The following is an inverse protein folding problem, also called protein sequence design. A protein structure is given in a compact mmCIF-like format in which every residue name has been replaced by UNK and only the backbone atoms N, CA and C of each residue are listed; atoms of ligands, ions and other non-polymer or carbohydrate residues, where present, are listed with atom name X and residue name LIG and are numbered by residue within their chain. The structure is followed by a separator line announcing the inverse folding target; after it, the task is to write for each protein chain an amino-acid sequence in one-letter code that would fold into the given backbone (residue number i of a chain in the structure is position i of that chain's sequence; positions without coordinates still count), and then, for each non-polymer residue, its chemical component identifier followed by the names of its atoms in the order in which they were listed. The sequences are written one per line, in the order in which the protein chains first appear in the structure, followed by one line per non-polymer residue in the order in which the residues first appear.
data_IF_454845626489
#
_entry.id   IF_454845626489
#
_cell.length_a   1.000
_cell.length_b   1.000
_cell.length_c   1.000
_cell.angle_alpha   90.00
_cell.angle_beta   90.00
_cell.angle_gamma   90.00
#
_symmetry.space_group_name_H-M   'P 1'
#
loop_
_entity.id
_entity.type
_entity.pdbx_description
1 polymer ?
#
# COMPACT_ATOMS: atom_id res chain seq x y z
N UNK A 1 -42.48 -15.38 -5.87
CA UNK A 1 -42.34 -13.94 -6.12
C UNK A 1 -41.25 -13.61 -5.53
N UNK A 2 -40.04 -13.52 -5.63
CA UNK A 2 -38.96 -12.70 -5.16
C UNK A 2 -39.01 -11.38 -5.13
N UNK A 3 -38.72 -10.89 -4.38
CA UNK A 3 -39.31 -9.40 -4.29
C UNK A 3 -37.84 -8.68 -4.63
N UNK A 4 -37.69 -7.74 -5.66
CA UNK A 4 -36.46 -7.17 -6.52
C UNK A 4 -35.55 -6.85 -4.91
N UNK A 5 -34.07 -7.10 -5.25
CA UNK A 5 -33.12 -6.64 -4.22
C UNK A 5 -33.39 -4.71 -4.34
N UNK A 6 -33.31 -4.17 -2.99
CA UNK A 6 -32.77 -2.71 -2.85
C UNK A 6 -31.98 -2.43 -3.66
N UNK A 7 -31.82 -1.20 -4.27
CA UNK A 7 -30.89 -0.31 -5.29
C UNK A 7 -29.11 0.00 -4.69
N UNK A 8 -29.78 -0.57 -2.95
CA UNK A 8 -28.12 -0.31 -2.59
C UNK A 8 -27.51 -1.59 -2.45
N UNK A 9 -28.11 -2.92 -3.09
CA UNK A 9 -27.13 -4.35 -3.11
C UNK A 9 -26.65 -4.22 -4.51
N UNK A 10 -26.83 -3.02 -5.30
CA UNK A 10 -25.93 -3.35 -6.79
C UNK A 10 -24.42 -3.13 -6.70
N UNK A 11 -23.80 -2.49 -5.98
CA UNK A 11 -22.60 -1.84 -5.50
C UNK A 11 -21.87 -2.42 -4.23
N UNK A 12 -20.99 -3.14 -4.15
CA UNK A 12 -20.14 -4.02 -3.50
C UNK A 12 -19.58 -2.90 -2.57
N UNK A 13 -18.81 -1.72 -2.93
CA UNK A 13 -18.17 -0.76 -2.42
C UNK A 13 -18.99 0.43 -1.62
N UNK A 14 -19.08 0.76 -0.54
CA UNK A 14 -19.73 1.70 0.15
C UNK A 14 -19.04 2.75 0.22
N UNK A 15 -17.56 2.50 0.91
CA UNK A 15 -16.73 4.21 1.33
C UNK A 15 -15.50 3.69 0.84
N UNK A 16 -14.58 4.75 0.78
CA UNK A 16 -13.18 4.63 0.72
C UNK A 16 -12.21 5.62 1.75
N UNK A 17 -11.47 5.21 2.62
CA UNK A 17 -10.93 6.30 3.48
C UNK A 17 -9.39 5.49 3.45
N UNK A 18 -8.95 7.00 4.29
CA UNK A 18 -7.34 6.55 4.07
C UNK A 18 -7.08 7.33 5.61
N UNK A 19 -6.01 6.50 6.41
CA UNK A 19 -5.45 6.69 7.68
C UNK A 19 -3.95 6.87 7.55
N UNK A 20 -3.50 7.13 7.99
CA UNK A 20 -2.03 7.09 8.44
C UNK A 20 -1.64 6.57 9.77
N UNK A 21 -0.69 5.72 9.75
CA UNK A 21 -0.08 5.04 10.73
C UNK A 21 1.28 5.49 11.18
N UNK A 22 1.47 6.91 11.18
CA UNK A 22 2.62 7.70 11.38
C UNK A 22 3.25 8.51 9.90
N UNK A 23 4.56 8.63 10.09
CA UNK A 23 5.44 9.06 8.52
C UNK A 23 6.38 8.60 8.63
N UNK A 24 7.56 8.98 7.54
CA UNK A 24 8.75 8.43 7.12
C UNK A 24 9.25 9.52 6.34
N UNK A 25 10.59 9.67 6.76
CA UNK A 25 11.46 10.59 6.17
C UNK A 25 12.80 9.64 5.57
N UNK A 26 12.40 9.46 3.84
CA UNK A 26 13.11 8.93 3.15
C UNK A 26 14.21 9.58 2.48
N UNK A 27 15.23 9.39 1.60
CA UNK A 27 16.29 9.55 1.06
C UNK A 27 15.47 10.47 -0.57
N UNK A 28 15.91 11.53 -0.82
CA UNK A 28 15.38 11.70 -2.02
C UNK A 28 14.98 11.04 -3.21
N UNK A 29 16.12 10.41 -3.47
CA UNK A 29 16.25 9.18 -4.04
C UNK A 29 15.58 8.08 -3.98
N UNK A 30 15.22 7.89 -3.01
CA UNK A 30 13.76 6.73 -3.36
C UNK A 30 12.20 7.75 -3.70
N UNK A 31 12.04 8.80 -3.83
CA UNK A 31 11.09 9.27 -4.59
C UNK A 31 11.49 9.85 -6.05
N UNK A 32 12.79 9.77 -6.31
CA UNK A 32 13.26 9.99 -7.98
C UNK A 32 14.72 9.78 -7.97
N UNK A 33 15.07 8.33 -8.98
CA UNK A 33 16.37 7.78 -8.95
C UNK A 33 16.82 8.92 -9.73
N UNK A 34 18.29 8.57 -9.48
CA UNK A 34 19.25 9.60 -10.26
C UNK A 34 19.73 8.83 -11.01
N UNK A 35 19.67 6.71 -11.20
CA UNK A 35 20.53 6.48 -12.25
C UNK A 35 21.63 5.58 -11.65
N UNK A 36 21.84 6.87 -10.02
CA UNK A 36 22.85 5.91 -9.08
C UNK A 36 22.86 4.51 -8.77
N UNK A 37 23.49 3.80 -8.55
CA UNK A 37 23.25 2.52 -7.41
C UNK A 37 22.42 2.83 -6.27
N UNK A 38 21.65 2.52 -5.35
CA UNK A 38 21.07 2.60 -3.82
C UNK A 38 22.14 2.55 -3.20
N UNK A 39 23.21 1.65 -2.88
CA UNK A 39 23.98 1.83 -1.88
C UNK A 39 25.15 3.18 -1.72
N UNK A 40 25.31 3.98 -2.88
CA UNK A 40 25.96 4.71 -3.34
C UNK A 40 25.52 6.09 -2.35
N UNK A 41 24.47 6.09 -2.53
CA UNK A 41 23.43 7.30 -2.47
C UNK A 41 22.81 7.01 -1.05
N UNK A 42 22.66 6.15 -0.47
CA UNK A 42 22.64 5.74 0.88
C UNK A 42 23.66 6.02 2.04
N UNK A 43 24.77 5.83 1.35
CA UNK A 43 25.89 5.76 1.84
C UNK A 43 27.01 7.90 2.16
N UNK A 44 25.80 8.09 0.95
CA UNK A 44 26.75 9.70 0.16
C UNK A 44 25.89 10.57 0.79
N UNK A 45 24.23 10.77 0.45
CA UNK A 45 23.19 11.58 0.83
C UNK A 45 22.82 11.54 2.30
N UNK A 46 22.93 12.72 2.70
CA UNK A 46 22.53 13.55 3.86
C UNK A 46 21.12 14.14 3.79
N UNK A 47 21.04 13.84 2.99
CA UNK A 47 19.48 14.70 2.74
C UNK A 47 18.37 13.86 3.20
N UNK A 48 17.34 14.37 3.52
CA UNK A 48 16.56 13.88 3.72
C UNK A 48 14.81 14.52 2.89
N UNK A 49 13.82 13.65 2.51
CA UNK A 49 12.87 14.14 2.49
C UNK A 49 12.20 14.84 3.38
N UNK A 50 10.99 15.86 3.61
CA UNK A 50 10.19 15.71 4.65
C UNK A 50 8.93 14.87 4.82
N UNK A 51 8.67 14.84 5.98
CA UNK A 51 7.89 13.59 6.69
C UNK A 51 6.77 13.40 5.57
N UNK A 52 6.81 12.17 5.22
CA UNK A 52 5.85 11.54 4.40
C UNK A 52 4.82 10.82 4.61
N UNK A 53 3.37 10.42 4.71
CA UNK A 53 2.18 9.77 5.66
C UNK A 53 2.78 8.11 4.90
N UNK A 54 2.13 7.41 5.79
CA UNK A 54 2.53 5.43 6.03
C UNK A 54 1.07 5.41 5.98
N UNK A 55 0.73 5.37 4.60
CA UNK A 55 -0.69 5.25 4.65
C UNK A 55 -1.42 4.03 4.46
N UNK A 56 -2.36 3.46 4.89
CA UNK A 56 -3.82 2.87 4.91
C UNK A 56 -4.76 2.52 4.21
N UNK A 57 -4.69 2.32 3.18
CA UNK A 57 -6.49 2.35 2.67
C UNK A 57 -7.38 1.52 3.04
N UNK A 58 -8.59 2.23 3.58
CA UNK A 58 -9.44 1.61 4.14
C UNK A 58 -10.99 0.96 3.08
N UNK A 59 -11.43 0.43 2.71
CA UNK A 59 -12.40 -0.14 1.83
C UNK A 59 -14.03 -0.45 2.91
N UNK A 60 -14.95 -0.18 2.88
CA UNK A 60 -15.74 -0.26 3.50
C UNK A 60 -16.63 -1.12 2.02
N UNK A 61 -17.03 -2.34 2.50
CA UNK A 61 -17.85 -3.29 1.85
C UNK A 61 -19.02 -3.39 2.32
N UNK A 62 -20.22 -4.15 1.77
CA UNK A 62 -21.40 -5.03 2.19
C UNK A 62 -21.06 -5.69 3.81
N UNK A 63 -19.70 -6.12 3.15
CA UNK A 63 -19.40 -7.75 3.90
C UNK A 63 -18.32 -7.54 4.85
N UNK A 64 -17.86 -6.29 5.53
CA UNK A 64 -16.92 -6.29 5.86
C UNK A 64 -16.04 -4.80 5.47
N UNK A 65 -14.66 -4.53 6.25
CA UNK A 65 -13.35 -3.89 5.51
C UNK A 65 -12.30 -4.90 4.93
N UNK A 66 -11.92 -3.97 4.00
CA UNK A 66 -10.83 -4.68 3.01
C UNK A 66 -9.69 -3.74 3.31
N UNK A 67 -8.45 -3.92 3.58
CA UNK A 67 -7.36 -3.16 3.85
C UNK A 67 -6.26 -3.37 2.49
N UNK A 68 -6.01 -1.62 2.24
CA UNK A 68 -4.45 -2.10 1.06
C UNK A 68 -3.11 -1.34 2.01
N UNK A 69 -2.81 -2.25 2.44
CA UNK A 69 -1.72 -2.32 3.21
C UNK A 69 -2.00 -1.78 4.48
N UNK A 70 -0.87 -2.52 5.39
CA UNK A 70 -1.77 -2.25 7.34
C UNK A 70 -0.67 -1.21 7.78
N UNK A 71 0.54 -0.37 7.35
CA UNK A 71 1.34 0.64 8.00
C UNK A 71 2.35 0.57 8.67
N UNK A 72 2.76 1.03 9.44
CA UNK A 72 4.00 1.02 10.34
C UNK A 72 3.77 -0.11 11.67
N UNK A 73 4.70 -0.61 12.14
CA UNK A 73 4.56 -1.16 13.66
C UNK A 73 5.37 -0.07 14.37
N UNK A 74 4.20 0.42 15.52
CA UNK A 74 4.72 1.39 16.33
C UNK A 74 6.09 0.85 16.89
N UNK A 75 6.42 -0.09 17.46
CA UNK A 75 8.01 -0.84 17.95
C UNK A 75 8.77 -0.42 16.95
N UNK A 76 8.80 0.05 15.59
CA UNK A 76 9.71 0.68 15.05
C UNK A 76 10.75 1.70 15.59
N UNK A 77 10.19 2.33 16.71
CA UNK A 77 10.28 3.46 17.03
C UNK A 77 10.18 3.39 18.62
N UNK A 78 9.84 2.82 19.23
CA UNK A 78 10.19 2.59 20.73
C UNK A 78 10.86 1.34 21.23
N UNK A 79 10.97 -0.16 20.26
CA UNK A 79 12.13 -1.30 20.35
C UNK A 79 13.53 -1.24 19.45
N UNK A 80 14.67 -0.67 20.49
CA UNK A 80 15.71 -0.98 19.62
C UNK A 80 16.10 -1.76 18.81
N UNK A 81 15.45 -2.86 19.29
CA UNK A 81 15.58 -3.73 18.34
C UNK A 81 15.25 -4.36 17.48
N UNK A 82 13.58 -3.73 16.64
CA UNK A 82 13.08 -3.80 16.11
C UNK A 82 13.77 -4.02 14.77
N UNK A 83 14.74 -2.88 14.17
CA UNK A 83 15.87 -3.24 12.98
C UNK A 83 16.93 -4.03 13.14
N UNK A 84 17.57 -4.70 12.19
CA UNK A 84 18.82 -4.86 12.55
C UNK A 84 19.79 -3.84 12.63
N UNK A 85 20.94 -4.30 13.67
CA UNK A 85 21.71 -3.43 14.38
C UNK A 85 23.04 -3.16 13.97
N UNK A 86 23.43 -4.60 13.43
CA UNK A 86 24.94 -5.65 13.02
C UNK A 86 25.17 -5.00 11.75
N UNK A 87 26.72 -5.48 11.77
CA UNK A 87 27.20 -5.22 10.00
C UNK A 87 26.74 -4.20 9.41
N UNK A 88 26.69 -4.92 8.04
CA UNK A 88 26.06 -3.83 6.93
C UNK A 88 25.09 -3.66 6.86
N UNK A 89 24.14 -4.39 6.54
CA UNK A 89 22.73 -4.30 6.87
C UNK A 89 21.80 -3.70 7.87
N UNK A 90 22.57 -3.81 9.19
CA UNK A 90 22.20 -2.66 10.39
C UNK A 90 22.68 -0.95 9.97
N UNK A 91 24.14 -1.12 9.06
CA UNK A 91 24.34 0.23 8.49
C UNK A 91 22.85 0.81 7.81
N UNK A 92 22.42 0.01 6.67
CA UNK A 92 21.77 0.38 5.92
C UNK A 92 20.40 0.62 6.10
N UNK A 93 19.43 0.03 7.13
CA UNK A 93 18.66 0.29 7.44
C UNK A 93 18.50 1.25 8.34
N UNK A 94 19.66 1.86 9.26
CA UNK A 94 19.67 3.20 9.78
C UNK A 94 19.79 4.39 8.96
N UNK A 95 20.03 3.99 7.61
CA UNK A 95 20.34 5.25 7.00
C UNK A 95 19.28 5.53 5.77
N UNK A 96 18.43 4.06 5.67
CA UNK A 96 17.13 4.13 4.73
C UNK A 96 16.65 5.12 5.32
N UNK A 97 15.49 5.21 6.16
CA UNK A 97 14.36 5.66 6.38
C UNK A 97 14.56 6.03 8.03
N UNK A 98 13.56 7.43 7.91
CA UNK A 98 13.43 7.82 9.76
C UNK A 98 11.96 7.42 10.11
N UNK A 99 11.18 7.28 11.16
CA UNK A 99 9.88 6.85 11.09
C UNK A 99 9.85 7.80 12.67
N UNK A 100 8.28 8.36 12.52
CA UNK A 100 8.19 9.03 13.69
C UNK A 100 6.46 8.53 13.54
N UNK A 101 5.89 7.24 15.21
CA UNK A 101 5.09 7.20 14.97
C UNK A 101 4.42 7.46 16.28
N UNK A 102 3.30 8.07 16.43
CA UNK A 102 2.86 8.63 17.64
C UNK A 102 1.99 7.29 18.20
N UNK A 103 1.76 7.33 20.03
CA UNK A 103 0.64 6.49 20.42
C UNK A 103 -0.48 6.19 19.76
N UNK A 104 -0.95 6.88 19.18
CA UNK A 104 -2.62 6.83 18.68
C UNK A 104 -2.28 6.80 17.36
N UNK A 105 -1.62 6.23 16.20
CA UNK A 105 -0.93 6.23 15.30
C UNK A 105 -0.77 4.54 14.80
N UNK A 106 -1.05 3.41 15.56
CA UNK A 106 -1.20 2.12 15.52
C UNK A 106 -2.52 1.98 14.74
N UNK A 107 -2.73 0.92 13.99
CA UNK A 107 -3.53 0.75 13.15
C UNK A 107 -4.91 0.73 13.74
N UNK A 108 -4.65 -0.06 15.08
CA UNK A 108 -6.08 -0.01 15.59
C UNK A 108 -6.70 0.77 15.88
N UNK A 109 -5.74 1.58 16.48
CA UNK A 109 -6.21 3.60 17.27
C UNK A 109 -6.42 3.97 15.33
N UNK A 110 -5.74 3.95 14.37
CA UNK A 110 -6.55 4.34 13.13
C UNK A 110 -8.12 4.78 12.52
N UNK A 111 -8.18 3.03 12.73
CA UNK A 111 -9.36 2.98 12.47
C UNK A 111 -10.46 3.31 13.86
N UNK A 112 -10.38 2.88 14.73
CA UNK A 112 -10.61 3.80 15.61
C UNK A 112 -11.17 5.14 15.72
N UNK A 113 -10.55 5.59 15.22
CA UNK A 113 -10.37 7.13 15.00
C UNK A 113 -11.50 7.86 13.58
N UNK A 114 -11.96 6.78 13.01
CA UNK A 114 -12.65 7.23 11.85
C UNK A 114 -14.07 6.15 11.89
N UNK A 115 -14.32 5.41 12.88
CA UNK A 115 -15.59 4.70 13.49
C UNK A 115 -15.66 3.76 12.82
N UNK A 116 -14.48 3.14 12.75
CA UNK A 116 -14.40 1.11 12.71
C UNK A 116 -13.49 0.41 13.84
N UNK A 117 -13.90 -0.86 13.81
CA UNK A 117 -12.96 -1.73 14.64
C UNK A 117 -12.14 -2.44 13.47
N UNK A 118 -11.16 -2.50 14.51
CA UNK A 118 -9.97 -3.55 14.12
C UNK A 118 -10.79 -4.97 13.78
N UNK A 119 -11.78 -5.35 13.77
CA UNK A 119 -12.05 -6.82 14.23
C UNK A 119 -12.84 -6.34 12.65
N UNK A 120 -13.51 -5.28 12.59
CA UNK A 120 -14.47 -5.56 11.37
C UNK A 120 -13.49 -5.69 10.20
N UNK A 121 -12.03 -5.98 9.67
CA UNK A 121 -10.98 -6.23 8.71
C UNK A 121 -11.15 -7.44 8.49
N UNK A 122 -11.81 -7.95 7.27
CA UNK A 122 -11.60 -9.37 7.36
C UNK A 122 -10.77 -9.98 6.23
N UNK A 123 -10.06 -8.88 5.51
CA UNK A 123 -8.83 -9.10 4.49
C UNK A 123 -7.98 -8.01 4.22
N UNK A 124 -7.05 -7.96 4.11
CA UNK A 124 -5.62 -7.02 4.51
C UNK A 124 -4.98 -7.59 2.64
N UNK A 125 -4.63 -6.78 2.13
CA UNK A 125 -3.91 -6.75 0.86
C UNK A 125 -2.90 -6.22 0.92
N UNK A 126 -1.62 -6.61 0.83
CA UNK A 126 -0.42 -6.38 0.95
C UNK A 126 0.02 -5.69 -0.18
N UNK A 127 0.54 -4.58 -0.95
CA UNK A 127 0.95 -4.10 -1.82
C UNK A 127 2.54 -4.83 -1.91
N UNK A 128 3.32 -5.19 -0.85
CA UNK A 128 4.38 -5.65 -0.62
C UNK A 128 4.81 -6.27 1.06
N UNK A 129 6.13 -6.51 0.70
CA UNK A 129 6.43 -6.59 2.64
C UNK A 129 7.47 -6.41 3.27
N UNK A 130 8.02 -4.87 2.72
CA UNK A 130 8.24 -3.77 3.74
C UNK A 130 7.83 -3.39 4.83
N UNK A 131 8.39 -3.35 5.84
CA UNK A 131 7.89 -2.89 6.81
C UNK A 131 6.79 -2.07 7.14
N UNK A 132 6.71 -1.26 6.54
CA UNK A 132 6.05 0.30 6.18
C UNK A 132 4.63 -0.52 5.96
N UNK A 133 4.14 -1.39 5.27
CA UNK A 133 3.40 -2.13 4.49
C UNK A 133 2.52 -2.97 5.20
N UNK A 134 3.08 -3.37 6.59
CA UNK A 134 3.21 -4.97 6.85
C UNK A 134 2.68 -4.55 8.71
N UNK A 135 2.97 -3.59 9.37
CA UNK A 135 3.22 -3.21 10.80
C UNK A 135 1.94 -3.30 11.31
N UNK A 136 0.67 -3.61 10.61
CA UNK A 136 -0.57 -3.95 11.76
C UNK A 136 -0.53 -5.61 11.38
N UNK A 137 0.13 -6.08 11.37
CA UNK A 137 -0.09 -7.76 10.71
C UNK A 137 -0.01 -8.42 12.25
N UNK A 138 0.50 -8.10 13.16
CA UNK A 138 -0.06 -8.38 14.45
C UNK A 138 -1.62 -8.15 15.47
N UNK A 139 -2.02 -7.31 14.61
CA UNK A 139 -3.39 -7.02 15.25
C UNK A 139 -4.38 -7.32 13.87
N UNK A 140 -3.84 -8.25 13.16
CA UNK A 140 -4.78 -8.70 12.17
C UNK A 140 -5.00 -10.56 11.88
N UNK A 141 -4.36 -11.21 13.01
CA UNK A 141 -4.41 -12.69 12.92
C UNK A 141 -6.28 -12.97 12.44
N UNK A 142 -7.19 -12.16 12.53
CA UNK A 142 -8.57 -13.07 12.48
C UNK A 142 -8.74 -12.75 10.81
N UNK A 143 -7.96 -11.71 10.29
CA UNK A 143 -8.11 -11.37 8.66
C UNK A 143 -7.25 -12.46 8.14
N UNK A 144 -7.82 -12.85 6.62
CA UNK A 144 -6.94 -12.86 5.20
C UNK A 144 -6.40 -11.86 4.96
N UNK A 145 -4.74 -12.21 4.93
CA UNK A 145 -3.58 -11.47 4.42
C UNK A 145 -3.56 -11.78 2.77
N UNK A 146 -3.87 -10.76 1.82
CA UNK A 146 -3.65 -11.38 0.55
C UNK A 146 -1.97 -10.74 -0.10
N UNK A 147 -1.15 -11.21 -0.78
CA UNK A 147 -0.08 -10.68 -1.59
C UNK A 147 0.10 -11.65 -2.64
N UNK A 148 0.74 -11.21 -3.33
CA UNK A 148 1.13 -11.72 -4.73
C UNK A 148 2.18 -12.97 -4.07
N UNK A 149 1.80 -14.61 -4.75
CA UNK A 149 2.51 -15.59 -4.72
C UNK A 149 3.86 -14.99 -4.86
N UNK A 150 4.57 -14.10 -6.02
CA UNK A 150 6.18 -13.80 -5.81
C UNK A 150 6.69 -13.13 -5.01
N UNK A 151 5.82 -12.58 -4.05
CA UNK A 151 6.57 -11.48 -3.31
C UNK A 151 6.67 -12.62 -1.94
N UNK A 152 5.53 -13.74 -1.71
CA UNK A 152 5.86 -14.57 -1.01
C UNK A 152 6.85 -16.02 -0.69
N UNK A 153 7.25 -15.98 -1.97
CA UNK A 153 8.45 -16.23 -2.95
C UNK A 153 9.79 -16.40 -2.57
N UNK A 154 9.78 -14.61 -2.12
CA UNK A 154 11.10 -14.09 -2.14
C UNK A 154 11.34 -13.71 -0.43
N UNK A 155 10.76 -14.59 0.70
CA UNK A 155 11.03 -15.23 1.61
C UNK A 155 11.59 -16.33 1.94
N UNK A 156 11.79 -16.90 1.25
CA UNK A 156 12.14 -18.10 0.74
C UNK A 156 14.16 -18.08 0.44
N UNK A 157 14.68 -17.10 -0.21
CA UNK A 157 15.64 -16.94 -0.46
C UNK A 157 16.69 -16.62 0.62
N UNK A 158 17.81 -16.95 0.20
CA UNK A 158 18.85 -17.08 1.77
C UNK A 158 18.68 -16.34 2.38
N UNK A 159 18.78 -14.50 2.03
CA UNK A 159 18.77 -13.25 2.96
C UNK A 159 17.65 -12.54 2.37
N UNK A 160 16.18 -12.45 2.76
CA UNK A 160 15.48 -12.00 2.58
C UNK A 160 15.62 -10.46 3.13
N UNK A 161 16.38 -10.36 4.67
CA UNK A 161 16.66 -8.92 4.88
C UNK A 161 17.43 -7.97 3.67
N UNK A 162 18.13 -8.58 2.73
CA UNK A 162 18.38 -8.30 1.56
C UNK A 162 17.53 -6.69 0.87
N UNK A 163 16.55 -8.05 0.90
CA UNK A 163 15.05 -7.11 0.02
C UNK A 163 14.33 -6.45 0.78
N UNK A 164 14.92 -5.93 1.88
CA UNK A 164 14.48 -5.35 3.10
C UNK A 164 12.89 -6.26 3.78
N UNK A 165 12.97 -7.49 3.32
CA UNK A 165 11.84 -8.34 4.47
C UNK A 165 12.22 -8.92 5.50
N UNK A 166 12.17 -8.57 6.59
CA UNK A 166 12.23 -8.95 8.25
C UNK A 166 11.53 -10.14 7.95
N UNK A 167 11.81 -11.37 8.14
CA UNK A 167 11.29 -12.35 8.46
C UNK A 167 10.25 -12.51 10.16
N UNK A 168 10.77 -11.94 11.07
CA UNK A 168 10.31 -11.93 12.17
C UNK A 168 9.01 -10.79 12.53
N UNK A 169 9.02 -9.89 11.48
CA UNK A 169 7.72 -8.72 11.04
C UNK A 169 6.68 -9.79 10.66
N UNK A 170 7.34 -10.60 10.05
CA UNK A 170 6.12 -11.74 8.40
C UNK A 170 5.84 -12.40 8.96
N UNK A 171 6.67 -13.67 9.42
CA UNK A 171 6.03 -15.42 9.97
C UNK A 171 5.42 -15.16 11.05
N UNK A 172 4.68 -14.00 12.02
CA UNK A 172 3.82 -14.54 13.08
C UNK A 172 3.20 -15.74 12.84
N UNK A 173 2.94 -16.41 14.31
CA UNK A 173 2.15 -17.24 14.23
C UNK A 173 0.95 -16.64 14.15
N UNK A 174 -0.14 -17.86 14.07
CA UNK A 174 -1.63 -17.28 13.29
C UNK A 174 -1.84 -16.21 12.91
N UNK A 175 -1.47 -15.87 11.46
CA UNK A 175 -1.39 -15.27 10.61
C UNK A 175 -2.38 -16.06 9.29
N UNK A 176 -3.02 -15.43 8.63
CA UNK A 176 -3.95 -16.44 7.82
C UNK A 176 -3.52 -15.49 6.40
N UNK A 177 -2.07 -16.24 5.76
CA UNK A 177 -1.83 -16.03 4.25
C UNK A 177 -2.52 -16.47 3.52
N UNK A 178 -3.17 -15.91 2.40
CA UNK A 178 -3.36 -16.18 0.78
C UNK A 178 -2.57 -15.94 -0.17
N UNK A 179 -1.63 -15.87 -0.25
CA UNK A 179 -0.54 -15.72 -1.46
C UNK A 179 -1.45 -15.84 -2.95
N UNK A 180 -1.47 -15.29 -3.96
CA UNK A 180 -2.69 -15.36 -4.98
C UNK A 180 -1.56 -14.57 -5.95
N UNK A 181 -1.87 -15.55 -7.24
CA UNK A 181 -1.11 -15.80 -8.20
C UNK A 181 -2.28 -15.17 -9.54
N UNK A 182 -2.15 -13.83 -9.99
CA UNK A 182 -2.85 -12.84 -11.10
C UNK A 182 -3.10 -14.15 -12.15
N UNK A 183 -4.09 -13.93 -12.93
CA UNK A 183 -4.62 -14.84 -13.81
C UNK A 183 -4.70 -13.55 -15.51
N UNK A 184 -4.82 -14.46 -16.41
CA UNK A 184 -4.96 -13.95 -17.89
C UNK A 184 -6.14 -13.32 -17.80
N UNK A 185 -6.23 -11.73 -18.48
CA UNK A 185 -7.20 -10.80 -18.00
C UNK A 185 -7.80 -10.78 -19.21
N UNK A 186 -8.91 -11.31 -19.71
CA UNK A 186 -9.70 -10.47 -20.68
C UNK A 186 -10.85 -9.21 -20.41
N UNK A 187 -10.93 -8.57 -19.70
CA UNK A 187 -11.19 -7.19 -19.30
C UNK A 187 -10.75 -6.10 -20.55
N UNK A 188 -11.25 -5.69 -21.41
CA UNK A 188 -10.10 -4.44 -22.00
C UNK A 188 -10.03 -3.33 -21.10
N UNK A 189 -10.81 -3.11 -20.61
CA UNK A 189 -10.77 -2.32 -19.13
C UNK A 189 -9.26 -2.13 -18.49
N UNK A 190 -9.11 -3.58 -18.14
CA UNK A 190 -7.26 -3.44 -17.62
C UNK A 190 -6.25 -3.52 -18.36
N UNK A 191 -6.14 -2.82 -19.60
CA UNK A 191 -5.17 -3.08 -20.34
C UNK A 191 -4.69 -1.83 -20.18
N UNK A 192 -2.95 -1.51 -19.79
CA UNK A 192 -2.33 -2.65 -20.82
C UNK A 192 -1.98 -3.98 -19.89
N UNK A 193 -2.59 -3.90 -18.83
CA UNK A 193 -2.47 -5.65 -17.59
C UNK A 193 -3.02 -6.39 -18.41
N UNK A 194 -1.66 -7.66 -18.70
CA UNK A 194 -2.54 -8.74 -19.20
C UNK A 194 -2.63 -10.10 -18.27
N UNK A 195 -2.32 -9.86 -16.94
CA UNK A 195 -2.85 -10.70 -15.58
C UNK A 195 -3.36 -9.41 -15.28
N UNK A 196 -4.00 -10.36 -14.10
CA UNK A 196 -4.95 -9.20 -12.93
C UNK A 196 -5.29 -10.53 -11.99
N UNK A 197 -5.87 -10.18 -10.38
CA UNK A 197 -6.69 -11.14 -9.36
C UNK A 197 -7.81 -10.26 -9.37
N UNK A 198 -8.95 -10.70 -9.33
CA UNK A 198 -10.30 -10.12 -8.77
C UNK A 198 -10.36 -10.87 -7.51
N UNK A 199 -10.52 -10.16 -6.54
CA UNK A 199 -10.65 -10.42 -5.25
C UNK A 199 -11.57 -10.71 -4.84
N UNK A 200 -12.78 -10.64 -4.93
CA UNK A 200 -14.26 -11.09 -4.55
C UNK A 200 -15.11 -11.96 -5.87
N UNK A 201 -14.22 -11.77 -6.85
CA UNK A 201 -15.30 -11.72 -8.32
C UNK A 201 -15.91 -10.94 -9.01
N UNK A 202 -16.13 -10.15 -8.76
CA UNK A 202 -17.32 -9.04 -8.78
C UNK A 202 -17.33 -7.76 -9.61
N UNK A 203 -15.48 -7.63 -9.94
CA UNK A 203 -14.89 -6.95 -10.57
C UNK A 203 -14.21 -5.39 -9.73
N UNK A 204 -14.72 -4.99 -8.61
CA UNK A 204 -14.62 -4.50 -7.41
C UNK A 204 -13.54 -3.44 -7.13
N UNK A 205 -12.49 -4.83 -6.90
CA UNK A 205 -11.53 -4.44 -6.14
C UNK A 205 -10.65 -5.84 -7.28
N UNK A 206 -9.27 -5.09 -7.92
CA UNK A 206 -8.68 -5.78 -8.71
C UNK A 206 -7.44 -5.33 -8.37
N UNK A 207 -6.31 -6.81 -8.27
CA UNK A 207 -4.97 -6.53 -8.25
C UNK A 207 -4.26 -6.72 -9.27
N UNK A 208 -3.74 -5.96 -9.51
CA UNK A 208 -2.66 -5.77 -10.81
C UNK A 208 -1.34 -5.75 -10.45
N UNK A 209 -0.53 -6.70 -10.85
CA UNK A 209 0.66 -7.02 -10.86
C UNK A 209 1.53 -5.83 -11.32
N UNK A 210 2.47 -4.90 -10.92
CA UNK A 210 3.34 -3.87 -10.51
C UNK A 210 4.62 -4.15 -9.96
N UNK A 211 5.26 -5.64 -10.55
CA UNK A 211 6.29 -5.65 -10.05
C UNK A 211 7.85 -4.68 -10.12
N UNK A 212 8.74 -4.95 -9.29
CA UNK A 212 10.08 -3.69 -9.59
C UNK A 212 10.74 -3.09 -8.45
N UNK A 213 9.42 -2.45 -7.13
CA UNK A 213 9.65 -2.15 -6.23
C UNK A 213 10.41 -3.60 -5.36
N UNK A 214 9.39 -4.23 -5.11
CA UNK A 214 9.69 -5.59 -5.45
C UNK A 214 9.40 -6.64 -6.53
N UNK A 215 9.62 -7.45 -6.37
CA UNK A 215 9.42 -8.78 -7.18
C UNK A 215 7.95 -9.15 -7.26
N UNK A 216 6.91 -9.31 -6.45
CA UNK A 216 5.69 -9.15 -5.88
C UNK A 216 4.99 -8.60 -5.70
N UNK A 217 5.50 -6.81 -5.96
CA UNK A 217 4.35 -5.70 -6.12
C UNK A 217 3.17 -5.55 -6.83
N UNK A 218 2.41 -5.59 -6.32
CA UNK A 218 0.81 -4.95 -6.37
C UNK A 218 0.41 -3.80 -6.01
N UNK A 219 -0.99 -3.40 -7.42
CA UNK A 219 -1.34 -2.51 -7.42
C UNK A 219 -2.94 -3.03 -7.27
N UNK A 220 -4.02 -2.04 -6.77
CA UNK A 220 -5.56 -2.56 -6.29
C UNK A 220 -5.81 -1.18 -7.20
N UNK A 221 -6.97 -1.62 -7.64
CA UNK A 221 -7.66 -0.98 -8.39
C UNK A 221 -9.34 -1.20 -8.21
N UNK A 222 -9.81 0.05 -7.79
CA UNK A 222 -11.10 0.20 -6.78
C UNK A 222 -11.97 0.78 -7.50
N UNK A 223 -13.05 0.18 -8.44
CA UNK A 223 -13.60 0.54 -9.27
C UNK A 223 -15.43 -0.20 -9.13
N UNK A 224 -16.63 0.83 -9.60
CA UNK A 224 -17.99 0.57 -9.67
C UNK A 224 -18.37 1.05 -10.59
N UNK A 225 -19.59 0.88 -11.16
CA UNK A 225 -20.74 2.01 -12.17
C UNK A 225 -20.72 3.28 -11.53
N UNK A 226 -20.73 4.48 -12.05
CA UNK A 226 -20.95 5.90 -11.40
C UNK A 226 -19.97 6.55 -10.72
N UNK A 227 -18.92 5.29 -9.91
CA UNK A 227 -17.71 6.18 -8.83
C UNK A 227 -16.49 6.44 -9.48
N UNK A 228 -15.80 7.31 -9.34
CA UNK A 228 -14.11 7.38 -9.60
C UNK A 228 -13.65 6.36 -9.80
N UNK A 229 -13.10 5.48 -10.66
CA UNK A 229 -11.85 5.22 -9.98
C UNK A 229 -10.84 5.65 -9.51
N UNK A 230 -10.39 4.44 -8.55
CA UNK A 230 -9.17 4.72 -7.50
C UNK A 230 -8.06 3.35 -7.71
N UNK A 231 -6.60 4.15 -7.84
CA UNK A 231 -5.31 3.23 -7.76
C UNK A 231 -4.86 3.57 -6.98
N UNK A 232 -4.72 2.35 -5.64
CA UNK A 232 -3.53 2.38 -4.59
C UNK A 232 -2.75 1.41 -5.53
N UNK A 233 -1.48 2.51 -5.18
CA UNK A 233 0.03 2.03 -6.33
C UNK A 233 0.84 1.25 -5.34
N UNK A 234 0.97 1.77 -4.30
CA UNK A 234 2.11 1.07 -3.04
C UNK A 234 3.24 1.70 -3.44
N UNK A 235 4.02 0.96 -3.56
CA UNK A 235 5.10 1.99 -3.79
C UNK A 235 5.94 1.87 -5.38
N UNK A 236 4.99 1.57 -6.31
CA UNK A 236 5.23 1.94 -7.69
C UNK A 236 5.63 3.09 -8.14
N UNK A 237 4.71 3.89 -6.98
CA UNK A 237 5.32 5.70 -7.37
C UNK A 237 5.19 6.13 -5.66
N UNK A 238 5.96 7.12 -5.64
CA UNK A 238 6.07 7.75 -4.21
C UNK A 238 5.40 9.45 -4.71
N UNK A 239 5.03 9.67 -5.85
CA UNK A 239 4.44 11.11 -6.15
C UNK A 239 4.15 11.04 -7.75
N UNK A 240 2.79 11.13 -7.76
CA UNK A 240 1.95 11.05 -9.19
C UNK A 240 2.50 11.91 -10.16
N UNK A 241 3.29 13.08 -10.00
CA UNK A 241 3.75 14.03 -11.14
C UNK A 241 5.08 13.74 -11.54
N UNK A 242 5.64 12.97 -10.80
CA UNK A 242 6.86 12.31 -11.38
C UNK A 242 6.73 11.22 -11.93
N UNK A 243 5.61 10.27 -11.40
CA UNK A 243 5.17 8.90 -12.53
C UNK A 243 5.04 9.79 -13.83
N UNK A 244 3.89 10.90 -13.81
CA UNK A 244 3.50 11.07 -15.62
C UNK A 244 4.80 11.54 -16.16
N UNK A 245 5.90 12.74 -15.46
CA UNK A 245 7.49 13.00 -15.94
C UNK A 245 8.00 11.59 -16.54
N UNK A 246 8.06 10.65 -16.16
CA UNK A 246 8.72 9.35 -16.24
C UNK A 246 9.67 9.01 -15.78
N UNK A 247 9.50 9.86 -14.16
CA UNK A 247 10.32 9.41 -13.17
C UNK A 247 10.09 8.26 -12.53
N UNK A 248 11.27 7.54 -12.10
CA UNK A 248 11.20 5.91 -11.26
C UNK A 248 11.80 6.56 -9.52
N UNK A 249 10.87 5.75 -8.95
CA UNK A 249 11.91 5.60 -7.56
C UNK A 249 13.28 4.66 -7.71
N UNK A 250 13.87 4.77 -6.92
CA UNK A 250 15.34 4.51 -6.78
C UNK A 250 15.47 3.85 -5.95
N UNK A 251 14.96 2.82 -5.45
CA UNK A 251 14.73 1.23 -5.01
C UNK A 251 14.03 0.46 -6.26
N UNK A 252 14.52 -0.45 -5.89
CA UNK A 252 13.74 -2.10 -7.24
C UNK A 252 14.52 -1.86 -8.42
N UNK A 253 14.02 -3.28 -8.88
CA UNK A 253 14.66 -3.53 -10.38
C UNK A 253 13.85 -2.33 -11.58
N UNK A 254 14.90 -1.57 -11.73
CA UNK A 254 14.76 -0.69 -12.79
C UNK A 254 13.74 -0.50 -14.18
N UNK A 255 13.91 -2.04 -14.88
CA UNK A 255 13.41 -2.46 -16.08
C UNK A 255 12.30 -2.89 -15.59
N UNK A 256 11.58 -3.42 -14.48
CA UNK A 256 10.52 -3.88 -13.81
C UNK A 256 9.28 -2.84 -13.32
N UNK A 257 10.30 -1.94 -12.49
CA UNK A 257 9.39 -0.37 -12.16
C UNK A 257 9.11 0.40 -13.53
N UNK A 258 9.69 0.52 -14.63
CA UNK A 258 9.50 1.41 -15.89
C UNK A 258 8.38 0.34 -16.36
N UNK A 259 8.58 -0.76 -16.46
CA UNK A 259 6.87 -1.65 -17.07
C UNK A 259 5.81 -1.02 -16.50
N UNK A 260 6.10 -1.42 -15.44
CA UNK A 260 4.94 -1.11 -14.04
C UNK A 260 4.45 0.47 -14.37
N UNK A 261 4.98 1.32 -13.98
CA UNK A 261 4.92 2.59 -14.35
C UNK A 261 4.30 2.94 -15.34
N UNK A 262 5.37 2.59 -16.48
CA UNK A 262 4.56 2.86 -18.15
C UNK A 262 2.59 2.20 -17.59
N UNK A 263 2.25 0.95 -17.78
CA UNK A 263 0.95 0.31 -17.41
C UNK A 263 0.42 1.13 -16.26
N UNK A 264 0.83 1.62 -15.31
CA UNK A 264 -0.08 2.45 -14.77
C UNK A 264 -0.27 3.82 -15.50
N UNK A 265 0.75 4.71 -16.17
CA UNK A 265 0.04 5.52 -16.33
C UNK A 265 -0.82 5.67 -18.17
N UNK A 266 -0.41 4.41 -18.99
CA UNK A 266 -1.05 4.05 -19.57
C UNK A 266 -2.53 3.77 -19.05
N UNK A 267 -2.87 2.85 -18.36
CA UNK A 267 -4.38 3.13 -17.67
C UNK A 267 -5.27 4.15 -17.43
N UNK A 268 -3.93 5.28 -16.69
CA UNK A 268 -4.41 6.38 -16.01
C UNK A 268 -4.95 7.42 -17.86
N UNK A 269 -4.13 6.70 -18.14
CA UNK A 269 -4.53 7.71 -19.66
C UNK A 269 -6.18 7.24 -20.02
N UNK A 270 -6.09 6.25 -20.22
CA UNK A 270 -8.07 5.52 -20.48
C UNK A 270 -8.71 6.30 -19.58
N UNK A 271 -8.48 6.27 -18.00
CA UNK A 271 -9.47 6.72 -17.32
C UNK A 271 -9.06 8.40 -16.87
N UNK A 272 -9.22 8.91 -17.34
CA UNK A 272 -8.74 10.34 -16.90
C UNK A 272 -9.58 11.03 -15.67
N UNK A 273 -10.30 10.37 -15.14
CA UNK A 273 -10.69 10.89 -13.99
C UNK A 273 -9.76 9.47 -12.49
N UNK A 274 -9.00 8.50 -13.07
CA UNK A 274 -8.50 7.73 -12.24
C UNK A 274 -7.84 8.57 -10.94
N UNK A 275 -8.01 8.11 -9.73
CA UNK A 275 -7.43 8.59 -8.72
C UNK A 275 -6.63 8.04 -8.42
N UNK A 276 -5.26 8.23 -8.58
CA UNK A 276 -3.96 7.21 -8.02
C UNK A 276 -3.20 7.82 -6.77
N UNK A 277 -3.09 6.85 -6.05
CA UNK A 277 -3.26 7.07 -4.61
C UNK A 277 -1.60 6.28 -4.07
N UNK A 278 -0.44 6.62 -4.15
CA UNK A 278 0.51 6.18 -3.54
C UNK A 278 0.57 6.11 -2.19
N UNK A 279 1.49 5.16 -1.39
CA UNK A 279 1.37 4.77 -0.09
C UNK A 279 1.82 5.96 0.92
N UNK A 280 2.93 6.58 0.16
CA UNK A 280 3.95 7.76 0.70
C UNK A 280 3.33 8.93 0.49
N UNK A 281 2.47 9.04 -0.38
CA UNK A 281 2.34 10.57 -1.36
C UNK A 281 1.24 11.70 -0.08
N UNK A 282 1.81 12.75 0.15
CA UNK A 282 0.97 13.37 0.96
C UNK A 282 -0.35 14.10 0.32
N UNK A 283 -0.13 14.22 -0.70
CA UNK A 283 -1.66 14.29 -1.49
C UNK A 283 -2.48 13.23 -1.89
N UNK A 284 -2.33 12.60 -1.35
CA UNK A 284 -3.40 10.89 -1.71
C UNK A 284 -4.67 11.43 -1.04
N UNK A 285 -4.39 11.77 0.42
CA UNK A 285 -5.63 12.10 0.95
C UNK A 285 -6.70 13.26 0.44
N UNK A 286 -5.75 14.18 -0.46
CA UNK A 286 -6.62 15.28 -0.84
C UNK A 286 -7.30 14.86 -1.99
N UNK A 287 -6.53 13.78 -2.84
CA UNK A 287 -7.14 13.09 -4.63
C UNK A 287 -8.17 12.44 -4.32
N UNK A 288 -7.88 11.61 -2.87
CA UNK A 288 -9.27 10.40 -2.47
C UNK A 288 -10.47 11.56 -2.04
N UNK A 289 -10.27 12.61 -1.59
CA UNK A 289 -11.52 13.59 -1.12
C UNK A 289 -12.00 14.33 -2.40
N UNK A 290 -11.46 14.25 -3.40
CA UNK A 290 -11.61 15.03 -4.80
C UNK A 290 -12.46 14.24 -5.20
N UNK A 291 -12.48 12.72 -5.27
CA UNK A 291 -13.16 11.72 -6.00
C UNK A 291 -14.22 11.46 -5.58
N UNK A 292 -15.50 10.89 -6.11
CA UNK A 292 -16.91 10.04 -6.01
C UNK A 292 -17.70 9.65 -4.53
N UNK A 293 -16.45 9.15 -4.09
CA UNK A 293 -16.39 8.19 -2.48
C UNK A 293 -16.42 8.80 -1.71
N UNK A 294 -17.58 8.30 -1.17
CA UNK A 294 -18.10 8.07 0.51
C UNK A 294 -16.24 8.32 1.46
N UNK A 295 -16.49 8.89 2.35
CA UNK A 295 -15.33 8.82 3.29
C UNK A 295 -15.39 8.98 4.46
N UNK A 296 -14.90 8.31 5.54
CA UNK A 296 -14.56 8.50 7.12
C UNK A 296 -13.64 9.40 7.34
N UNK A 297 -13.27 10.38 7.90
CA UNK A 297 -12.32 11.07 8.41
C UNK A 297 -12.39 11.40 10.01
N UNK A 298 -11.37 11.29 10.38
CA UNK A 298 -11.05 11.94 11.74
C UNK A 298 -12.00 12.93 12.66
N UNK A 299 -13.16 12.67 13.41
CA UNK A 299 -13.79 13.67 13.73
C UNK A 299 -12.88 14.75 14.49
N UNK A 300 -12.96 16.35 13.65
CA UNK A 300 -12.11 17.32 14.39
C UNK A 300 -12.87 17.67 16.21
N UNK A 301 -12.86 17.23 17.17
CA UNK A 301 -12.74 17.80 18.43
C UNK A 301 -12.08 18.79 18.61
N UNK A 302 -13.34 19.84 18.24
CA UNK A 302 -13.34 21.25 17.96
C UNK A 302 -12.74 21.30 19.96
N UNK A 303 -11.66 22.07 20.54
CA UNK A 303 -10.52 22.18 21.81
C UNK A 303 -12.62 22.75 22.44
N UNK A 304 -13.20 22.28 23.76
CA UNK A 304 -13.66 22.84 24.55
C UNK A 304 -12.76 24.08 24.48
N UNK A 305 -13.81 25.68 24.53
CA UNK A 305 -13.01 26.69 25.28
C UNK A 305 -13.28 26.89 26.65
#
# INVERSE_FOLDING_TARGET
MTSPAAPHDRHPVRAVSVVSTGTVDIRPQHVRSTGTPALWWLMTTRRWTGPRPINVYVIERNDGLVLFDTGQDRASVTDPGYFPRSGLTGLIYRRLARFEIAPDQTLTARLAAIGYDIADVHTAVLSHLHTDHIGGLAELRHADLVLHQREWDTLSEPRPEASGLLREHIDLPGLRWRPVTPQPVTDPGLAPFTAAHDLFGDGSLVLLPTPGHTPGSLSMLVRQPGATPLLMAGDATFDVHLMQDGHLPGLGERAALRASTRALSTLWARYPDLAILPAHDPAAGMRLSASSWGQRTVAVTEPQR
#
